data_IF_415057931490
#
_entry.id   IF_415057931490
#
_cell.length_a   1.000
_cell.length_b   1.000
_cell.length_c   1.000
_cell.angle_alpha   90.00
_cell.angle_beta   90.00
_cell.angle_gamma   90.00
#
_symmetry.space_group_name_H-M   'P 1'
#
loop_
_entity.id
_entity.type
_entity.pdbx_description
1 polymer ?
#
# COMPACT_ATOMS: atom_id res chain seq x y z
N UNK A 1 -4.08 -16.25 15.19
CA UNK A 1 -3.23 -15.28 15.71
C UNK A 1 -1.92 -15.50 15.27
N UNK A 2 -1.35 -14.46 14.89
CA UNK A 2 -0.32 -14.74 14.13
C UNK A 2 0.42 -13.07 14.50
N UNK A 3 2.16 -13.79 14.64
CA UNK A 3 3.55 -12.82 15.54
C UNK A 3 3.39 -11.93 16.16
N UNK A 4 3.11 -12.89 17.35
CA UNK A 4 3.50 -12.04 19.07
C UNK A 4 5.22 -12.81 18.92
N UNK A 5 5.64 -11.95 18.92
CA UNK A 5 7.52 -12.14 18.64
C UNK A 5 8.03 -11.86 17.30
N UNK A 6 7.59 -11.04 16.56
CA UNK A 6 8.65 -10.26 15.31
C UNK A 6 9.75 -9.21 15.87
N UNK A 7 11.03 -9.87 15.99
CA UNK A 7 11.95 -9.40 16.46
C UNK A 7 12.41 -8.18 16.00
N UNK A 8 11.81 -7.21 15.30
CA UNK A 8 12.19 -6.00 14.44
C UNK A 8 11.02 -5.22 15.68
N UNK A 9 10.24 -5.77 16.45
CA UNK A 9 9.74 -4.60 17.16
C UNK A 9 9.96 -3.97 18.56
N UNK A 10 10.76 -3.12 18.44
CA UNK A 10 11.67 -2.24 19.04
C UNK A 10 10.64 -1.64 19.87
N UNK A 11 9.72 -2.43 20.85
CA UNK A 11 8.48 -1.69 21.79
C UNK A 11 9.25 -1.32 22.91
N UNK A 12 10.58 -2.42 23.78
CA UNK A 12 10.83 -1.75 24.98
C UNK A 12 11.84 -0.33 24.74
N UNK A 13 11.78 0.12 23.71
CA UNK A 13 12.81 1.02 23.25
C UNK A 13 11.87 2.57 23.46
N UNK A 14 10.43 2.52 23.21
CA UNK A 14 9.93 3.82 23.27
C UNK A 14 9.63 4.35 24.58
N UNK A 15 10.25 5.54 24.67
CA UNK A 15 9.38 6.02 25.98
C UNK A 15 7.60 5.76 26.31
N UNK A 16 7.71 5.63 27.33
CA UNK A 16 6.36 5.41 27.68
C UNK A 16 5.50 6.72 28.07
N UNK A 17 6.13 8.05 28.33
CA UNK A 17 5.58 9.20 28.20
C UNK A 17 5.24 9.26 27.02
N UNK A 18 5.99 9.32 25.67
CA UNK A 18 5.34 9.01 24.23
C UNK A 18 4.41 8.43 24.50
N UNK A 19 3.70 7.17 24.51
CA UNK A 19 2.59 6.51 24.30
C UNK A 19 1.74 6.91 24.87
N UNK A 20 1.98 7.50 26.28
CA UNK A 20 0.86 7.77 27.58
C UNK A 20 0.68 9.11 25.84
N UNK A 21 1.27 10.42 26.00
CA UNK A 21 0.86 11.36 25.30
C UNK A 21 0.00 10.97 24.10
N UNK A 22 0.67 10.14 22.98
CA UNK A 22 0.09 9.88 21.98
C UNK A 22 -1.32 9.17 22.22
N UNK A 23 -1.57 8.13 22.62
CA UNK A 23 -2.92 7.78 23.50
C UNK A 23 -3.69 8.66 24.00
N UNK A 24 -3.53 9.76 24.85
CA UNK A 24 -4.16 10.88 24.90
C UNK A 24 -4.66 12.05 23.69
N UNK A 25 -3.46 11.61 22.81
CA UNK A 25 -3.84 12.50 21.45
C UNK A 25 -4.87 12.57 20.51
N UNK A 26 -4.47 11.45 20.45
CA UNK A 26 -5.33 10.34 19.51
C UNK A 26 -6.95 9.99 20.10
N UNK A 27 -7.10 9.90 21.16
CA UNK A 27 -8.20 9.45 21.89
C UNK A 27 -9.31 11.03 21.69
N UNK A 28 -8.63 11.87 21.91
CA UNK A 28 -8.92 13.26 21.74
C UNK A 28 -10.23 13.63 20.89
N UNK A 29 -11.17 14.82 21.49
CA UNK A 29 -12.09 14.78 20.69
C UNK A 29 -12.44 16.40 20.43
N UNK A 30 -12.49 16.71 20.07
CA UNK A 30 -12.11 17.24 18.89
C UNK A 30 -10.78 16.77 18.53
N UNK A 31 -10.14 15.79 17.63
CA UNK A 31 -9.16 15.17 17.14
C UNK A 31 -8.50 16.69 16.32
N UNK A 32 -7.02 17.24 16.92
CA UNK A 32 -6.29 18.00 16.52
C UNK A 32 -5.20 17.62 15.53
N UNK A 33 -4.50 17.01 16.17
CA UNK A 33 -3.32 15.40 15.57
C UNK A 33 -3.63 14.69 14.64
N UNK A 34 -2.56 14.65 13.24
CA UNK A 34 -2.65 13.10 12.89
C UNK A 34 -1.90 12.82 13.44
N UNK A 35 -1.44 11.64 13.01
CA UNK A 35 -0.06 10.64 13.61
C UNK A 35 1.32 10.86 13.22
N UNK A 36 1.18 11.84 11.84
CA UNK A 36 2.33 12.01 11.61
C UNK A 36 2.53 13.40 11.97
N UNK A 37 1.54 14.29 12.22
CA UNK A 37 1.59 15.42 12.74
C UNK A 37 2.21 15.33 14.11
N UNK A 38 1.63 14.38 15.01
CA UNK A 38 1.79 14.51 16.30
C UNK A 38 3.47 14.05 16.56
N UNK A 39 3.53 13.14 15.73
CA UNK A 39 5.10 12.71 15.95
C UNK A 39 6.12 13.47 15.34
N UNK A 40 5.52 14.66 14.56
CA UNK A 40 6.77 15.54 14.21
C UNK A 40 7.02 16.70 15.66
N UNK A 41 5.73 17.19 15.79
CA UNK A 41 5.32 18.02 17.29
C UNK A 41 6.53 17.44 18.36
N UNK A 42 5.76 16.17 19.13
CA UNK A 42 6.82 15.70 20.26
C UNK A 42 8.03 15.83 20.18
N UNK A 43 8.75 14.75 18.64
CA UNK A 43 10.11 15.33 18.16
C UNK A 43 10.99 16.78 18.33
N UNK A 44 9.85 17.70 18.39
CA UNK A 44 10.39 18.75 18.30
C UNK A 44 10.61 19.47 20.19
N UNK A 45 9.88 19.02 20.51
CA UNK A 45 9.28 19.57 22.06
C UNK A 45 10.60 18.42 22.63
N UNK A 46 10.55 17.17 22.52
CA UNK A 46 11.63 16.17 22.96
C UNK A 46 12.94 15.72 22.24
N UNK A 47 13.89 16.16 22.04
CA UNK A 47 14.76 15.91 21.17
C UNK A 47 15.49 14.58 21.68
N UNK A 48 15.57 14.91 22.95
CA UNK A 48 16.74 13.65 23.47
C UNK A 48 15.91 12.08 23.88
N UNK A 49 14.65 12.46 23.42
CA UNK A 49 13.35 10.85 23.38
C UNK A 49 13.52 10.08 22.14
N UNK A 50 13.80 8.92 22.69
CA UNK A 50 13.49 8.20 21.49
C UNK A 50 12.31 7.82 21.17
N UNK A 51 12.07 9.13 19.64
CA UNK A 51 10.85 8.42 19.63
C UNK A 51 10.92 7.60 18.03
N UNK A 52 9.97 6.68 17.86
CA UNK A 52 9.22 5.96 16.59
C UNK A 52 8.93 6.77 15.43
N UNK A 53 9.83 6.00 14.20
CA UNK A 53 8.91 6.55 13.10
C UNK A 53 7.92 6.37 12.71
N UNK A 54 6.59 7.14 12.08
CA UNK A 54 5.07 6.77 11.77
C UNK A 54 5.28 5.51 11.24
N UNK A 55 5.89 4.97 10.33
CA UNK A 55 5.68 3.98 9.83
C UNK A 55 6.02 2.80 11.17
N UNK A 56 6.34 3.09 11.90
CA UNK A 56 6.29 2.07 12.63
C UNK A 56 5.45 2.15 14.01
N UNK A 57 4.69 3.35 14.38
CA UNK A 57 3.62 3.45 14.56
C UNK A 57 2.71 2.68 14.09
N UNK A 58 2.21 3.19 13.05
CA UNK A 58 1.08 2.22 11.90
C UNK A 58 1.64 1.20 12.55
N UNK A 59 2.65 0.67 12.24
CA UNK A 59 2.38 -1.26 12.17
C UNK A 59 2.18 -1.41 13.80
N UNK A 60 2.67 -0.78 14.73
CA UNK A 60 2.21 -1.10 15.94
C UNK A 60 0.65 -1.20 16.31
N UNK A 61 0.29 -0.29 15.83
CA UNK A 61 -1.14 -0.13 15.67
C UNK A 61 -2.21 -1.06 14.77
N UNK A 62 -1.47 -1.60 13.46
CA UNK A 62 -2.19 -2.23 13.08
C UNK A 62 -1.81 -4.16 14.11
N UNK A 63 -0.54 -4.35 14.59
CA UNK A 63 -0.48 -5.36 15.36
C UNK A 63 -1.04 -5.25 16.25
N UNK A 64 -1.80 -4.44 17.40
CA UNK A 64 -2.83 -4.56 18.43
C UNK A 64 -1.80 -4.04 19.44
N UNK A 65 -0.46 -3.13 19.26
CA UNK A 65 0.64 -3.66 20.40
C UNK A 65 0.03 -2.13 21.64
N UNK A 66 -0.57 -1.09 20.79
CA UNK A 66 -0.08 0.22 21.56
C UNK A 66 -2.13 0.73 21.72
N UNK A 67 -2.59 0.90 22.95
CA UNK A 67 -4.03 1.25 23.00
C UNK A 67 -5.19 1.95 22.01
N UNK A 68 -4.47 1.89 20.74
CA UNK A 68 -5.24 2.93 19.86
C UNK A 68 -5.25 1.64 18.78
N UNK A 69 -6.69 1.58 18.88
CA UNK A 69 -6.92 0.37 17.46
C UNK A 69 -7.08 1.69 16.07
N UNK A 70 -6.93 0.60 15.07
CA UNK A 70 -7.20 1.24 13.66
C UNK A 70 -8.73 1.93 13.67
N UNK A 71 -9.39 1.35 14.16
CA UNK A 71 -10.63 1.83 14.05
C UNK A 71 -10.77 3.37 14.87
N UNK A 72 -10.21 3.97 15.95
CA UNK A 72 -9.77 5.38 16.01
C UNK A 72 -8.89 5.83 15.01
N UNK A 73 -8.51 5.20 14.15
CA UNK A 73 -7.55 6.62 12.97
C UNK A 73 -8.75 6.40 11.86
N UNK A 74 -9.54 7.80 11.69
CA UNK A 74 -10.40 7.49 10.57
C UNK A 74 -9.97 7.58 9.07
N UNK A 75 -8.84 8.11 8.96
CA UNK A 75 -8.20 7.46 7.69
C UNK A 75 -7.89 6.40 7.00
N UNK A 76 -7.37 5.43 7.99
CA UNK A 76 -7.34 3.85 8.20
C UNK A 76 -8.96 3.45 7.39
N UNK A 77 -9.34 3.99 8.16
CA UNK A 77 -11.37 2.78 8.18
C UNK A 77 -11.51 3.35 7.14
N UNK A 78 -11.51 4.80 6.14
CA UNK A 78 -11.98 5.44 5.02
C UNK A 78 -11.43 4.54 3.73
N UNK A 79 -10.29 4.19 4.02
CA UNK A 79 -9.40 3.53 2.65
C UNK A 79 -9.96 2.63 2.47
N UNK A 80 -10.70 2.52 0.88
CA UNK A 80 -11.13 1.19 0.60
C UNK A 80 -9.87 0.06 0.23
N UNK A 81 -9.34 -1.17 0.05
CA UNK A 81 -8.61 -1.98 -0.05
C UNK A 81 -8.99 -2.37 -1.66
N UNK A 82 -7.74 -1.76 -2.68
CA UNK A 82 -7.99 -2.19 -3.86
C UNK A 82 -7.92 -3.89 -4.00
N UNK A 83 -8.29 -5.02 -4.57
CA UNK A 83 -8.42 -6.09 -4.91
C UNK A 83 -7.22 -6.08 -5.76
N UNK A 84 -5.98 -7.33 -5.41
CA UNK A 84 -5.24 -7.30 -5.95
C UNK A 84 -5.11 -8.22 -7.50
N UNK A 85 -6.37 -8.76 -7.88
CA UNK A 85 -6.87 -9.31 -8.98
C UNK A 85 -6.62 -8.58 -10.47
N UNK A 86 -5.53 -8.81 -10.92
CA UNK A 86 -5.63 -8.07 -12.52
C UNK A 86 -6.82 -9.05 -13.54
N UNK A 87 -7.41 -7.61 -14.11
CA UNK A 87 -8.45 -8.07 -14.84
C UNK A 87 -7.80 -9.29 -15.91
N UNK A 88 -7.90 -10.58 -15.61
CA UNK A 88 -7.58 -11.51 -16.72
C UNK A 88 -8.28 -10.96 -18.37
N UNK A 89 -7.77 -9.86 -19.08
CA UNK A 89 -7.84 -9.55 -19.69
C UNK A 89 -7.59 -10.60 -21.16
N UNK A 90 -8.53 -11.62 -21.40
CA UNK A 90 -8.25 -12.23 -22.62
C UNK A 90 -7.79 -11.88 -24.06
N UNK A 91 -7.09 -11.88 -24.22
CA UNK A 91 -6.11 -11.80 -25.27
C UNK A 91 -6.74 -12.32 -26.78
N UNK A 92 -7.12 -11.99 -27.49
CA UNK A 92 -7.90 -12.29 -28.75
C UNK A 92 -6.79 -12.02 -29.91
N UNK A 93 -6.23 -13.25 -29.88
CA UNK A 93 -4.87 -13.33 -30.50
C UNK A 93 -4.71 -13.65 -32.26
N UNK A 94 -6.18 -12.96 -32.69
CA UNK A 94 -6.30 -13.28 -33.87
C UNK A 94 -5.79 -14.75 -34.86
N UNK A 95 -6.19 -14.30 -35.98
CA UNK A 95 -5.87 -15.50 -37.05
C UNK A 95 -4.13 -15.46 -37.09
N UNK A 96 -3.67 -16.91 -37.35
CA UNK A 96 -2.90 -17.43 -37.85
C UNK A 96 -2.26 -16.93 -39.19
N UNK A 97 -0.89 -16.74 -39.52
CA UNK A 97 -0.08 -15.53 -40.51
C UNK A 97 -0.42 -17.01 -41.32
N UNK A 98 -0.24 -18.30 -40.92
CA UNK A 98 -0.06 -19.17 -41.89
C UNK A 98 -2.04 -19.97 -42.94
N UNK A 99 -3.35 -19.12 -42.08
CA UNK A 99 -4.79 -19.15 -42.79
C UNK A 99 -4.62 -17.78 -43.64
N UNK A 100 -3.50 -17.64 -44.28
CA UNK A 100 -3.90 -15.77 -44.73
C UNK A 100 -4.29 -15.97 -46.38
N UNK A 101 -4.88 -15.89 -47.09
CA UNK A 101 -5.23 -16.05 -48.82
C UNK A 101 -4.02 -15.56 -49.71
N UNK A 102 -3.23 -16.63 -50.43
CA UNK A 102 -2.20 -17.10 -51.38
C UNK A 102 -2.35 -15.41 -52.22
N UNK A 103 -2.89 -14.75 -52.46
CA UNK A 103 -3.03 -13.79 -53.53
C UNK A 103 -2.49 -12.40 -52.80
N UNK A 104 -2.35 -12.33 -51.15
CA UNK A 104 -1.83 -11.31 -50.20
C UNK A 104 -0.52 -11.73 -50.23
N UNK A 105 0.40 -12.78 -50.59
CA UNK A 105 1.67 -12.98 -51.16
C UNK A 105 2.58 -12.27 -52.44
N UNK A 106 1.35 -11.94 -53.04
CA UNK A 106 1.35 -11.73 -54.57
C UNK A 106 2.24 -9.68 -54.42
N UNK A 107 1.20 -8.96 -52.90
CA UNK A 107 1.80 -7.52 -52.96
C UNK A 107 0.75 -6.72 -54.02
N UNK A 108 0.50 -7.33 -55.13
CA UNK A 108 -0.05 -6.53 -56.46
C UNK A 108 -1.05 -5.56 -55.90
N UNK A 109 -1.79 -5.48 -54.84
CA UNK A 109 -2.70 -4.54 -53.96
C UNK A 109 -2.12 -3.70 -53.13
N UNK A 110 -2.19 -2.06 -53.72
CA UNK A 110 -2.34 -1.33 -52.43
C UNK A 110 -2.81 -1.43 -50.90
N UNK A 111 -2.63 -1.26 -49.77
CA UNK A 111 -3.63 -1.70 -48.95
C UNK A 111 -3.17 -2.54 -47.95
N UNK A 112 -2.72 -3.39 -48.02
CA UNK A 112 -2.07 -4.78 -47.11
C UNK A 112 -1.08 -4.44 -45.98
N UNK A 113 -1.40 -3.78 -44.80
CA UNK A 113 -0.35 -3.45 -43.89
C UNK A 113 -0.80 -4.48 -42.84
N UNK A 114 -0.19 -5.72 -42.65
CA UNK A 114 -0.34 -6.36 -42.25
C UNK A 114 1.03 -7.00 -41.11
N UNK A 115 1.12 -7.35 -39.57
CA UNK A 115 2.68 -7.47 -39.68
C UNK A 115 2.53 -8.99 -39.33
N UNK A 116 3.44 -9.08 -39.84
CA UNK A 116 3.87 -10.89 -39.81
C UNK A 116 4.33 -11.29 -38.61
N UNK A 117 3.53 -12.05 -37.61
CA UNK A 117 3.51 -12.38 -35.99
C UNK A 117 3.22 -14.13 -35.84
N UNK A 118 3.85 -14.48 -35.13
CA UNK A 118 4.36 -15.79 -34.63
C UNK A 118 3.33 -16.11 -33.55
N UNK A 119 2.59 -17.25 -33.81
CA UNK A 119 1.41 -17.68 -32.00
C UNK A 119 2.22 -18.33 -31.35
N UNK A 120 2.61 -17.65 -30.07
CA UNK A 120 3.45 -17.58 -29.20
C UNK A 120 2.59 -18.13 -27.72
#
# INVERSE_FOLDING_TARGET
EGRKGSYYLKLERVSEAFLLSFTKAMKAKPRIHSVDTFVYAYKLEHPEEIVPSTKTLYTYIHQGLVAIKPIDLPKVVRIRKRSKTRPSTKKHLGTSIEKRPANINDRSTFGHWEIDSVLG
#
